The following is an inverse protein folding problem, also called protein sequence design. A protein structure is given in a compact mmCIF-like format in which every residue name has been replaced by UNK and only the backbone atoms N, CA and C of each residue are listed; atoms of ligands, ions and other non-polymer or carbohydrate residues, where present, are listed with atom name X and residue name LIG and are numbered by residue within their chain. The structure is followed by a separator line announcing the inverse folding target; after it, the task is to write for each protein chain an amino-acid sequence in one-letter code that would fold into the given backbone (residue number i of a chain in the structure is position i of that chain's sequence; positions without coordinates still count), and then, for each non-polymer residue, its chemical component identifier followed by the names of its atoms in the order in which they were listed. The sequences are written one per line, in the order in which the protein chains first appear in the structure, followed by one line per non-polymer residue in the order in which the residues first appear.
data_IF_219669770779
#
_entry.id   IF_219669770779
#
_cell.length_a   1.000
_cell.length_b   1.000
_cell.length_c   1.000
_cell.angle_alpha   90.00
_cell.angle_beta   90.00
_cell.angle_gamma   90.00
#
_symmetry.space_group_name_H-M   'P 1'
#
loop_
_entity.id
_entity.type
_entity.pdbx_description
1 polymer ?
#
# COMPACT_ATOMS: atom_id res chain seq x y z
N UNK A 1 -13.75 7.77 -11.13
CA UNK A 1 -12.57 8.39 -10.95
C UNK A 1 -11.79 7.18 -12.10
N UNK A 2 -10.82 8.31 -12.75
CA UNK A 2 -10.01 7.07 -13.72
C UNK A 2 -8.64 7.42 -12.96
N UNK A 3 -8.07 6.21 -12.86
CA UNK A 3 -6.91 5.56 -12.23
C UNK A 3 -5.46 7.05 -13.06
N UNK A 4 -4.70 7.43 -12.49
CA UNK A 4 -3.62 7.76 -13.19
C UNK A 4 -2.31 6.75 -13.18
N UNK A 5 -1.14 6.98 -14.44
CA UNK A 5 -0.39 6.37 -14.36
C UNK A 5 0.44 5.47 -13.28
N UNK A 6 0.88 6.70 -12.01
CA UNK A 6 1.31 6.10 -11.47
C UNK A 6 0.90 4.99 -10.45
N UNK A 7 -0.72 5.36 -10.58
CA UNK A 7 -1.35 4.50 -9.35
C UNK A 7 -1.40 3.01 -10.13
N UNK A 8 -1.74 3.15 -12.07
CA UNK A 8 -1.31 1.92 -12.53
C UNK A 8 -0.47 1.23 -12.69
N UNK A 9 0.88 1.84 -12.55
CA UNK A 9 1.82 1.25 -12.46
C UNK A 9 2.39 0.57 -10.97
N UNK A 10 2.04 0.75 -9.61
CA UNK A 10 1.67 0.31 -8.74
C UNK A 10 1.04 -0.89 -8.51
N UNK A 11 -0.20 -1.26 -9.22
CA UNK A 11 -1.07 -1.94 -9.24
C UNK A 11 -0.49 -2.83 -9.73
N UNK A 12 0.09 -2.66 -11.20
CA UNK A 12 0.78 -3.63 -11.93
C UNK A 12 2.11 -4.50 -11.45
N UNK A 13 2.58 -3.62 -10.60
CA UNK A 13 3.85 -3.99 -9.64
C UNK A 13 3.20 -5.22 -8.35
N UNK A 14 1.98 -4.95 -7.61
CA UNK A 14 1.69 -5.55 -7.14
C UNK A 14 0.70 -7.15 -7.43
N UNK A 15 0.37 -6.97 -8.78
CA UNK A 15 0.19 -7.78 -9.58
C UNK A 15 1.38 -9.12 -10.30
N UNK A 16 2.22 -8.25 -10.65
CA UNK A 16 3.52 -8.73 -11.62
C UNK A 16 4.92 -8.66 -11.28
N UNK A 17 5.14 -7.84 -10.51
CA UNK A 17 6.26 -7.04 -10.27
C UNK A 17 7.41 -8.52 -9.21
N UNK A 18 6.83 -9.06 -8.46
CA UNK A 18 7.66 -10.53 -8.19
C UNK A 18 7.74 -9.60 -6.85
N UNK A 19 7.46 -9.19 -5.99
CA UNK A 19 8.00 -9.11 -4.75
C UNK A 19 7.35 -9.93 -3.95
N UNK A 20 8.40 -10.04 -2.67
CA UNK A 20 7.28 -11.41 -1.65
C UNK A 20 6.83 -10.15 -0.63
N UNK A 21 5.59 -11.06 -0.70
CA UNK A 21 4.20 -10.30 0.34
C UNK A 21 5.15 -10.19 1.47
N UNK A 22 5.20 -8.97 2.62
CA UNK A 22 5.33 -9.38 3.79
C UNK A 22 4.06 -8.29 4.83
N UNK A 23 3.85 -8.34 5.86
CA UNK A 23 3.47 -7.66 6.75
C UNK A 23 3.80 -6.80 7.90
N UNK A 24 2.71 -5.70 8.68
CA UNK A 24 3.24 -4.88 9.31
C UNK A 24 4.53 -3.89 9.76
N UNK A 25 5.42 -3.80 8.24
CA UNK A 25 6.50 -2.62 7.79
C UNK A 25 6.22 -3.06 6.37
N UNK A 26 7.10 -1.56 6.28
CA UNK A 26 6.88 -1.23 4.59
C UNK A 26 7.82 -2.55 3.84
N UNK A 27 8.64 -2.88 4.65
CA UNK A 27 9.83 -3.57 4.09
C UNK A 27 10.66 -4.13 5.45
N UNK A 28 10.45 -5.58 5.39
CA UNK A 28 11.32 -6.38 6.30
C UNK A 28 12.30 -7.05 5.57
N UNK A 29 13.71 -6.66 5.98
CA UNK A 29 14.85 -7.67 5.49
C UNK A 29 14.97 -8.95 6.61
N UNK A 30 15.15 -9.79 5.69
CA UNK A 30 15.42 -11.03 6.35
C UNK A 30 16.62 -11.13 6.61
N UNK A 31 17.76 -12.48 7.23
CA UNK A 31 18.64 -13.05 7.62
C UNK A 31 19.19 -12.80 6.48
N UNK A 32 19.05 -13.76 5.39
CA UNK A 32 19.55 -13.96 4.19
C UNK A 32 19.82 -12.72 3.31
N UNK A 33 19.06 -11.25 3.71
CA UNK A 33 19.05 -10.17 3.08
C UNK A 33 18.43 -9.83 2.20
N UNK A 34 17.41 -11.28 1.48
CA UNK A 34 16.08 -11.06 1.37
C UNK A 34 15.40 -9.84 1.72
N UNK A 35 14.05 -9.33 0.97
CA UNK A 35 12.97 -8.37 1.26
C UNK A 35 11.86 -8.70 0.82
N UNK A 36 10.97 -8.56 2.18
CA UNK A 36 9.26 -9.02 2.40
C UNK A 36 8.86 -7.46 2.37
N UNK A 37 7.68 -7.33 1.37
CA UNK A 37 7.27 -5.66 1.22
C UNK A 37 5.63 -6.04 1.80
N UNK A 38 5.07 -4.57 2.66
CA UNK A 38 3.71 -4.56 2.36
C UNK A 38 3.38 -3.79 1.16
N UNK A 39 1.96 -3.77 0.80
CA UNK A 39 1.08 -3.02 -0.40
C UNK A 39 1.87 -1.91 -0.52
N UNK A 40 1.98 -1.22 0.45
CA UNK A 40 2.84 -0.05 0.27
C UNK A 40 4.10 0.37 -0.05
N UNK A 41 4.89 -0.51 0.88
CA UNK A 41 6.32 -1.14 0.89
C UNK A 41 6.80 -1.38 -0.40
N UNK A 42 5.99 -1.63 -1.51
CA UNK A 42 5.76 -2.30 -2.80
C UNK A 42 5.95 -0.45 -3.74
N UNK A 43 4.80 0.15 -3.07
CA UNK A 43 4.89 1.86 -3.55
C UNK A 43 5.83 2.31 -3.47
N UNK A 44 6.80 2.44 -2.18
CA UNK A 44 8.22 2.97 -1.43
C UNK A 44 9.15 2.69 -2.41
N UNK A 45 9.34 1.60 -2.94
CA UNK A 45 10.32 0.90 -3.53
C UNK A 45 10.20 1.38 -4.81
N UNK A 46 9.39 1.54 -5.32
CA UNK A 46 8.85 2.09 -6.74
C UNK A 46 9.38 3.47 -7.23
N UNK A 47 8.87 4.78 -5.97
CA UNK A 47 8.82 6.07 -6.19
C UNK A 47 9.41 6.56 -4.96
N UNK A 48 10.23 6.10 -3.90
CA UNK A 48 11.47 6.44 -3.23
C UNK A 48 12.88 5.99 -3.03
N UNK A 49 13.21 5.08 -4.84
CA UNK A 49 13.81 4.25 -4.67
C UNK A 49 15.48 5.49 -3.98
N UNK A 50 16.23 4.17 -3.29
CA UNK A 50 17.82 4.33 -2.62
C UNK A 50 16.83 6.04 -1.21
N UNK A 51 16.14 6.02 -0.87
CA UNK A 51 15.82 6.93 0.08
C UNK A 51 15.23 5.73 1.71
N UNK A 52 15.09 4.71 1.10
CA UNK A 52 15.05 3.99 2.62
C UNK A 52 16.12 3.47 3.30
N UNK A 53 16.23 3.75 4.88
CA UNK A 53 17.49 3.53 5.15
C UNK A 53 17.24 1.82 6.10
N UNK A 54 18.51 1.63 6.84
CA UNK A 54 17.87 -0.17 7.12
C UNK A 54 17.79 0.59 8.74
N UNK A 55 17.07 0.30 9.32
CA UNK A 55 16.44 0.60 11.01
C UNK A 55 16.43 -1.16 11.43
N UNK A 56 16.49 -0.99 12.95
CA UNK A 56 16.10 -2.37 13.59
C UNK A 56 14.80 -1.50 14.33
N UNK A 57 13.88 -2.50 14.53
CA UNK A 57 12.63 -2.39 14.70
C UNK A 57 12.23 -3.42 15.57
N UNK A 58 12.80 -3.56 16.95
CA UNK A 58 12.35 -4.66 17.65
C UNK A 58 13.77 -6.06 17.57
N UNK A 59 13.31 -6.79 17.22
CA UNK A 59 14.12 -7.95 16.56
C UNK A 59 14.13 -8.19 15.31
N UNK A 60 13.86 -7.33 13.73
CA UNK A 60 13.51 -7.31 13.10
C UNK A 60 14.32 -6.18 12.34
N UNK A 61 15.00 -6.50 11.11
CA UNK A 61 15.54 -5.38 10.09
C UNK A 61 14.95 -5.24 9.49
N UNK A 62 14.56 -3.86 9.07
CA UNK A 62 13.45 -2.85 8.00
C UNK A 62 14.26 -1.83 7.26
N UNK A 63 13.37 -1.71 6.01
CA UNK A 63 13.46 -0.46 5.49
C UNK A 63 12.95 0.71 6.25
N UNK A 64 12.94 2.28 6.73
CA UNK A 64 12.88 3.20 7.10
C UNK A 64 13.01 3.96 6.28
N UNK A 65 11.79 4.89 5.83
CA UNK A 65 11.45 5.79 4.91
C UNK A 65 11.03 6.96 6.23
N UNK A 66 11.62 8.50 5.64
CA UNK A 66 11.03 10.03 6.45
C UNK A 66 11.13 9.26 7.84
N UNK A 67 12.35 8.26 8.56
CA UNK A 67 11.98 7.47 9.62
C UNK A 67 10.87 6.88 9.99
N UNK A 68 10.46 6.23 9.67
CA UNK A 68 8.84 6.41 9.70
C UNK A 68 9.34 4.48 9.34
N UNK A 69 9.31 3.00 9.39
CA UNK A 69 9.05 2.07 8.91
C UNK A 69 7.74 1.36 8.49
N UNK A 70 6.68 1.59 8.78
CA UNK A 70 4.99 1.29 8.71
C UNK A 70 4.97 2.46 8.01
N UNK A 71 5.17 3.69 8.03
CA UNK A 71 3.64 4.70 6.91
C UNK A 71 4.35 5.27 5.63
N UNK A 72 3.72 5.00 4.65
CA UNK A 72 3.98 5.66 3.31
C UNK A 72 5.13 6.77 3.72
N UNK A 73 6.04 7.10 3.00
CA UNK A 73 6.67 8.05 3.24
C UNK A 73 6.51 9.54 1.97
N UNK A 74 6.28 10.58 1.75
CA UNK A 74 6.06 11.93 1.31
C UNK A 74 5.72 11.68 -0.42
N UNK A 75 7.27 10.91 -0.45
CA UNK A 75 7.03 10.99 -2.22
C UNK A 75 6.41 9.83 -2.71
N UNK A 76 6.31 8.79 -2.16
CA UNK A 76 4.83 7.89 -2.57
C UNK A 76 3.59 8.51 -2.24
N UNK A 77 3.29 9.53 -1.28
CA UNK A 77 2.39 9.99 -1.39
C UNK A 77 1.70 10.96 -1.97
N UNK A 78 3.17 11.58 -2.55
CA UNK A 78 2.64 12.93 -3.53
C UNK A 78 2.92 11.78 -5.09
N UNK A 79 3.27 10.10 -4.98
CA UNK A 79 2.90 10.03 -6.51
C UNK A 79 1.67 9.32 -6.84
N UNK A 80 1.07 8.83 -5.79
CA UNK A 80 -0.53 8.11 -5.59
C UNK A 80 -1.71 8.82 -5.27
N UNK A 81 -1.08 9.76 -4.52
CA UNK A 81 -2.16 10.28 -3.92
C UNK A 81 -3.39 9.70 -2.87
N UNK A 82 -3.05 8.68 -2.43
CA UNK A 82 -3.72 7.70 -1.34
C UNK A 82 -3.98 8.94 -0.09
N UNK A 83 -5.15 8.43 0.28
CA UNK A 83 -6.25 9.52 1.32
C UNK A 83 -5.27 9.73 3.08
N UNK A 84 -4.72 8.40 3.03
CA UNK A 84 -3.84 8.99 4.10
C UNK A 84 -2.42 8.17 4.45
N UNK A 85 -1.68 7.85 4.97
CA UNK A 85 -0.16 7.56 5.18
C UNK A 85 -0.20 5.85 5.35
N UNK A 86 -1.52 5.38 5.86
CA UNK A 86 -1.90 4.11 5.75
C UNK A 86 -2.43 3.40 4.67
N UNK A 87 -3.14 4.03 3.91
CA UNK A 87 -4.08 4.00 2.83
C UNK A 87 -5.45 3.83 2.67
N UNK A 88 -5.86 4.63 3.63
CA UNK A 88 -7.05 4.95 4.18
C UNK A 88 -7.85 4.28 3.15
N UNK A 89 -8.98 3.83 3.69
CA UNK A 89 -10.21 3.06 2.49
C UNK A 89 -11.53 4.15 3.12
N UNK A 90 -11.67 5.31 1.92
CA UNK A 90 -12.53 5.84 2.56
C UNK A 90 -14.10 5.67 1.95
N UNK A 91 -14.75 5.56 2.98
CA UNK A 91 -15.86 5.20 2.80
C UNK A 91 -17.06 5.91 2.44
N UNK A 92 -16.30 6.95 2.92
CA UNK A 92 -17.46 8.29 2.94
C UNK A 92 -17.50 8.56 1.06
N UNK A 93 -16.50 8.40 0.20
CA UNK A 93 -16.58 8.10 -1.02
C UNK A 93 -17.20 7.37 -1.74
N UNK A 94 -18.06 5.92 -1.20
CA UNK A 94 -18.40 5.36 -1.55
C UNK A 94 -20.11 5.48 -2.14
N UNK A 95 -20.23 5.12 -3.39
CA UNK A 95 -21.38 5.34 -3.92
C UNK A 95 -22.41 4.44 -3.08
N UNK A 96 -24.01 5.15 -3.56
CA UNK A 96 -25.01 4.15 -2.79
C UNK A 96 -25.20 2.93 -3.37
N UNK A 97 -24.79 2.59 -4.31
CA UNK A 97 -24.64 1.23 -4.40
C UNK A 97 -23.87 -0.06 -4.51
N UNK A 98 -22.59 1.09 -4.36
CA UNK A 98 -21.32 0.24 -3.74
C UNK A 98 -21.19 -0.58 -2.10
N UNK A 99 -21.72 0.92 -1.54
CA UNK A 99 -21.84 0.28 0.27
C UNK A 99 -22.04 -0.32 1.19
N UNK A 100 -23.16 -1.38 0.48
CA UNK A 100 -23.19 -3.10 1.01
C UNK A 100 -22.23 -3.92 0.62
N UNK A 101 -22.02 -3.79 -0.99
CA UNK A 101 -21.01 -4.50 -0.94
C UNK A 101 -19.67 -4.24 -0.99
N UNK A 102 -19.44 -2.97 -0.25
CA UNK A 102 -17.70 -2.80 0.52
C UNK A 102 -17.79 -3.22 2.09
N UNK A 103 -19.04 -2.77 2.51
CA UNK A 103 -19.64 -3.17 4.07
C UNK A 103 -19.36 -4.71 4.49
N UNK A 104 -19.87 -5.42 3.38
CA UNK A 104 -20.05 -7.33 3.53
C UNK A 104 -18.42 -7.75 3.28
N UNK A 105 -17.62 -7.36 2.33
CA UNK A 105 -16.20 -7.49 2.07
C UNK A 105 -15.30 -7.06 2.53
N UNK A 106 -15.38 -6.02 4.00
CA UNK A 106 -14.42 -5.27 4.35
C UNK A 106 -14.47 -4.65 5.64
N UNK A 107 -14.57 -5.41 6.90
CA UNK A 107 -13.76 -4.96 7.91
C UNK A 107 -13.01 -4.28 8.18
N UNK A 108 -11.62 -4.18 7.33
CA UNK A 108 -10.35 -3.53 7.44
C UNK A 108 -10.76 -1.66 6.79
N UNK A 109 -9.96 -0.75 7.37
CA UNK A 109 -10.00 0.13 7.45
C UNK A 109 -8.66 1.28 6.24
N UNK A 110 -7.92 0.44 5.98
CA UNK A 110 -6.60 0.61 5.21
C UNK A 110 -5.99 -0.63 4.91
N UNK A 111 -6.15 -0.17 3.11
CA UNK A 111 -4.98 -1.22 2.69
C UNK A 111 -3.80 -1.72 3.09
N UNK A 112 -2.83 -1.41 4.32
CA UNK A 112 -2.09 -1.48 5.42
C UNK A 112 -3.16 -2.88 6.25
N UNK A 113 -3.47 -2.32 6.67
CA UNK A 113 -4.34 -3.30 7.37
C UNK A 113 -5.26 -4.39 6.43
N UNK A 114 -5.55 -4.45 5.38
CA UNK A 114 -5.68 -5.80 4.03
C UNK A 114 -4.45 -6.74 4.06
N UNK A 115 -3.41 -6.04 3.94
CA UNK A 115 -2.03 -6.66 4.28
C UNK A 115 -2.05 -8.05 5.01
N UNK A 116 -2.24 -6.98 6.64
CA UNK A 116 -1.72 -7.56 7.29
C UNK A 116 -2.78 -8.65 7.49
N UNK A 117 -4.09 -8.59 7.09
CA UNK A 117 -5.58 -9.77 7.18
C UNK A 117 -5.07 -10.89 6.14
N UNK A 118 -4.22 -11.05 5.80
CA UNK A 118 -3.35 -11.45 4.73
C UNK A 118 -4.09 -11.89 3.30
N UNK A 119 -4.43 -10.45 2.66
CA UNK A 119 -5.25 -10.66 1.65
C UNK A 119 -3.97 -10.55 0.37
N UNK A 120 -3.76 -10.87 -0.41
CA UNK A 120 -2.79 -10.99 -1.52
C UNK A 120 -2.52 -9.60 -2.08
N UNK A 121 -1.10 -9.41 -2.65
CA UNK A 121 -1.22 -8.33 -3.69
C UNK A 121 -2.37 -8.08 -4.37
N UNK A 122 -2.45 -9.34 -5.57
CA UNK A 122 -3.37 -9.36 -6.08
C UNK A 122 -5.05 -9.02 -5.76
N UNK A 123 -5.58 -9.45 -4.62
CA UNK A 123 -6.24 -8.94 -3.83
C UNK A 123 -6.48 -7.23 -3.78
N UNK A 124 -5.93 -6.93 -3.50
CA UNK A 124 -5.42 -5.59 -3.04
C UNK A 124 -5.89 -4.65 -4.71
N UNK A 125 -4.78 -5.27 -5.45
CA UNK A 125 -4.62 -4.72 -6.73
C UNK A 125 -6.20 -4.42 -6.87
N UNK A 126 -7.03 -5.84 -7.23
CA UNK A 126 -8.13 -5.61 -7.86
C UNK A 126 -9.14 -4.80 -7.09
N UNK A 127 -9.13 -5.08 -5.62
CA UNK A 127 -9.85 -4.00 -5.03
C UNK A 127 -9.56 -2.74 -5.33
N UNK A 128 -8.55 -2.08 -5.38
CA UNK A 128 -8.14 -0.29 -5.77
C UNK A 128 -8.69 -0.42 -7.47
N UNK A 129 -7.87 -1.01 -7.96
CA UNK A 129 -8.74 -1.26 -10.04
C UNK A 129 -10.24 -0.65 -9.54
N UNK A 130 -11.23 -1.44 -8.98
CA UNK A 130 -12.59 -1.67 -8.51
C UNK A 130 -13.11 -1.04 -8.36
N UNK A 131 -12.47 -0.18 -7.31
CA UNK A 131 -12.86 0.91 -6.17
C UNK A 131 -12.14 2.32 -5.85
N UNK A 132 -11.49 2.95 -6.97
CA UNK A 132 -10.56 3.41 -7.06
C UNK A 132 -10.26 4.88 -6.09
N UNK A 133 -11.86 5.85 -6.13
CA UNK A 133 -12.13 6.71 -5.77
C UNK A 133 -12.12 6.00 -3.82
N UNK A 134 -12.28 4.79 -3.44
CA UNK A 134 -11.95 4.73 -2.05
C UNK A 134 -10.49 4.48 -1.71
N UNK A 135 -9.55 4.49 -2.22
CA UNK A 135 -7.94 4.40 -2.23
C UNK A 135 -7.39 5.56 -2.34
N UNK A 136 -7.45 6.55 -3.31
CA UNK A 136 -6.75 7.54 -3.78
C UNK A 136 -7.79 8.68 -4.09
N UNK A 137 -7.08 9.77 -3.64
CA UNK A 137 -7.68 11.11 -4.15
C UNK A 137 -7.60 11.51 -5.33
N UNK A 138 -8.41 12.25 -6.01
CA UNK A 138 -8.14 12.86 -7.09
C UNK A 138 -6.56 13.75 -7.20
N UNK A 139 -5.81 13.66 -8.24
CA UNK A 139 -4.31 14.43 -7.94
C UNK A 139 -4.84 15.89 -8.03
N UNK A 140 -4.38 16.31 -6.93
CA UNK A 140 -4.30 18.01 -6.46
C UNK A 140 -3.42 18.98 -7.50
#
# INVERSE_FOLDING_TARGET
MQLGPNQIRWLEALERGGYRQGSGNLCIIEDDGSRCYCCLGVGAQLFCPGQGEEAAQGVKRVLSYDDDAVAAPAGLMAALAFHDKFGRIDRDFAKAEERQAVDDVLVATSLSELNDQLWSFEDIAAFARRYPHLVFSEPR
#
